data_IF_087261672363
#
_entry.id   IF_087261672363
#
_cell.length_a   1.000
_cell.length_b   1.000
_cell.length_c   1.000
_cell.angle_alpha   90.00
_cell.angle_beta   90.00
_cell.angle_gamma   90.00
#
_symmetry.space_group_name_H-M   'P 1'
#
loop_
_entity.id
_entity.type
_entity.pdbx_description
1 polymer ?
#
# COMPACT_ATOMS: atom_id res chain seq x y z
N UNK A 1 12.72 1.92 -7.66
CA UNK A 1 11.61 2.71 -6.83
C UNK A 1 10.63 3.27 -7.75
N UNK A 2 9.43 2.85 -7.40
CA UNK A 2 8.31 3.43 -8.43
C UNK A 2 7.92 4.69 -7.68
N UNK A 3 7.13 5.50 -8.14
CA UNK A 3 6.40 6.95 -8.06
C UNK A 3 5.44 7.44 -8.72
N UNK A 4 4.15 7.56 -8.34
CA UNK A 4 2.88 7.78 -8.86
C UNK A 4 2.55 9.30 -9.11
N UNK A 5 1.83 10.17 -9.44
CA UNK A 5 1.44 11.35 -9.18
C UNK A 5 2.18 12.02 -10.28
N UNK A 6 1.89 13.65 -9.50
CA UNK A 6 2.83 14.81 -10.36
C UNK A 6 4.30 14.23 -10.21
N UNK A 7 5.29 14.26 -11.00
CA UNK A 7 7.05 14.31 -10.34
C UNK A 7 6.97 15.62 -11.00
N UNK A 8 8.15 16.54 -10.46
CA UNK A 8 8.94 17.95 -10.71
C UNK A 8 9.77 17.69 -9.86
N UNK A 9 10.89 18.63 -10.28
CA UNK A 9 12.03 18.72 -10.19
C UNK A 9 12.48 20.47 -10.00
N UNK A 10 12.39 21.11 -8.45
CA UNK A 10 12.54 22.22 -8.43
C UNK A 10 13.72 22.61 -7.20
N UNK A 11 14.25 23.58 -7.48
CA UNK A 11 15.38 23.73 -5.87
C UNK A 11 16.28 22.68 -5.99
N UNK A 12 16.58 22.53 -6.57
CA UNK A 12 17.65 20.85 -6.79
C UNK A 12 16.71 19.52 -5.87
N UNK A 13 15.69 19.68 -5.73
CA UNK A 13 14.77 18.77 -5.25
C UNK A 13 13.94 18.15 -6.43
N UNK A 14 13.69 16.84 -5.72
CA UNK A 14 12.86 15.57 -6.72
C UNK A 14 11.34 16.57 -5.48
N UNK A 15 10.18 16.89 -6.32
CA UNK A 15 8.47 16.75 -5.92
C UNK A 15 7.86 15.99 -6.28
N UNK A 16 6.94 15.10 -5.22
CA UNK A 16 6.08 14.33 -5.52
C UNK A 16 4.86 15.60 -5.40
N UNK A 17 3.38 15.69 -6.52
CA UNK A 17 2.52 16.54 -6.06
C UNK A 17 1.25 15.10 -6.15
N UNK A 18 0.54 15.48 -5.21
CA UNK A 18 -0.63 14.55 -4.80
C UNK A 18 -1.60 15.05 -6.17
N UNK A 19 -2.18 14.27 -6.99
CA UNK A 19 -2.90 15.03 -8.07
C UNK A 19 -4.86 15.24 -7.35
N UNK A 20 -4.87 14.39 -6.49
CA UNK A 20 -6.37 14.81 -5.88
C UNK A 20 -6.38 15.81 -4.45
N UNK A 21 -5.17 16.27 -4.15
CA UNK A 21 -5.11 17.03 -2.82
C UNK A 21 -4.43 17.90 -3.40
N UNK A 22 -3.89 18.22 -4.24
CA UNK A 22 -2.71 19.28 -4.67
C UNK A 22 -1.37 19.15 -3.78
N UNK A 23 -1.55 18.21 -2.65
CA UNK A 23 0.03 18.16 -1.73
C UNK A 23 1.34 17.88 -2.10
N UNK A 24 2.17 18.83 -1.96
CA UNK A 24 3.54 18.45 -1.98
C UNK A 24 4.16 17.72 -1.64
N UNK A 25 4.65 17.31 -1.52
CA UNK A 25 5.71 15.90 -1.02
C UNK A 25 7.60 15.94 -1.72
N UNK A 26 8.66 16.69 -1.33
CA UNK A 26 9.95 16.41 -1.71
C UNK A 26 10.13 14.89 -1.00
N UNK A 27 11.06 14.45 -2.58
CA UNK A 27 11.28 13.18 -2.59
C UNK A 27 12.19 12.52 -3.24
N UNK A 28 12.63 11.56 -2.94
CA UNK A 28 13.87 11.35 -3.08
C UNK A 28 14.11 9.90 -4.00
N UNK A 29 13.70 9.67 -5.20
CA UNK A 29 13.24 8.22 -6.08
C UNK A 29 14.60 7.47 -6.49
N UNK A 30 15.87 8.28 -6.56
CA UNK A 30 17.32 7.46 -7.38
C UNK A 30 17.89 6.96 -5.57
N UNK A 31 17.96 7.80 -4.74
CA UNK A 31 18.41 7.35 -4.04
C UNK A 31 17.63 6.32 -2.69
N UNK A 32 16.40 6.61 -2.52
CA UNK A 32 15.73 5.07 -2.71
C UNK A 32 16.17 3.69 -3.37
N UNK A 33 16.09 3.78 -5.07
CA UNK A 33 16.44 2.81 -5.27
C UNK A 33 18.00 2.42 -4.73
N UNK A 34 18.82 3.39 -4.76
CA UNK A 34 20.29 3.11 -4.56
C UNK A 34 20.09 2.43 -3.14
N UNK A 35 19.66 3.04 -2.10
CA UNK A 35 19.23 2.00 -0.64
C UNK A 35 18.86 0.69 -0.89
N UNK A 36 17.53 0.80 -1.32
CA UNK A 36 17.15 -0.83 -1.92
C UNK A 36 18.32 -1.62 -2.44
N UNK A 37 19.07 -0.78 -3.34
CA UNK A 37 20.11 -2.50 -4.23
C UNK A 37 21.27 -2.34 -2.83
N UNK A 38 21.39 -1.28 -2.05
CA UNK A 38 22.79 -1.63 -1.47
C UNK A 38 21.92 -2.53 -0.21
N UNK A 39 20.94 -2.45 0.09
CA UNK A 39 20.44 -3.72 1.32
C UNK A 39 20.34 -4.96 0.63
N UNK A 40 19.71 -5.69 -0.76
CA UNK A 40 19.56 -6.58 -1.30
C UNK A 40 21.26 -6.71 -1.18
N UNK A 41 22.14 -5.95 -1.62
CA UNK A 41 23.64 -6.75 -1.79
C UNK A 41 24.37 -7.30 -0.49
N UNK A 42 24.00 -6.41 0.34
CA UNK A 42 24.63 -6.76 1.77
C UNK A 42 23.79 -8.28 2.18
N UNK A 43 22.76 -8.20 1.85
CA UNK A 43 22.18 -9.26 2.53
C UNK A 43 22.44 -10.34 1.70
N UNK A 44 22.71 -10.54 0.21
CA UNK A 44 23.13 -11.37 -0.55
C UNK A 44 24.64 -11.85 0.21
N UNK A 45 25.53 -10.91 0.02
CA UNK A 45 26.65 -11.09 0.56
C UNK A 45 26.94 -11.78 2.36
N UNK A 46 25.97 -11.23 3.01
CA UNK A 46 25.70 -12.14 4.28
C UNK A 46 25.56 -12.89 4.65
N UNK A 47 24.52 -13.92 3.00
CA UNK A 47 24.13 -14.98 2.90
C UNK A 47 25.37 -16.07 2.22
N UNK A 48 26.55 -15.27 1.99
CA UNK A 48 28.13 -15.80 1.41
C UNK A 48 27.00 -16.56 0.10
N UNK A 49 26.45 -15.71 -0.79
CA UNK A 49 26.36 -15.59 -2.23
C UNK A 49 27.45 -15.99 -3.01
N UNK A 50 28.46 -16.65 -3.80
CA UNK A 50 29.60 -16.51 -3.80
C UNK A 50 29.57 -15.40 -5.15
N UNK A 51 28.48 -15.53 -5.80
CA UNK A 51 28.39 -14.31 -7.65
C UNK A 51 27.71 -13.94 -7.47
N UNK A 52 27.89 -12.34 -7.19
CA UNK A 52 26.72 -11.62 -7.39
C UNK A 52 25.74 -10.72 -8.50
N UNK A 53 24.90 -11.41 -8.97
CA UNK A 53 24.29 -11.05 -10.18
C UNK A 53 24.58 -8.97 -10.28
N UNK A 54 24.56 -8.68 -11.95
CA UNK A 54 24.13 -7.34 -12.17
C UNK A 54 23.08 -6.86 -11.53
N UNK A 55 23.42 -6.17 -10.18
CA UNK A 55 22.63 -5.07 -9.74
C UNK A 55 21.99 -4.00 -10.02
N UNK A 56 21.24 -3.18 -10.23
CA UNK A 56 21.07 -1.86 -11.11
C UNK A 56 19.84 -1.57 -10.50
N UNK A 57 19.41 -0.27 -10.71
CA UNK A 57 18.67 0.67 -10.30
C UNK A 57 17.62 1.54 -11.25
N UNK A 58 16.83 1.81 -11.26
CA UNK A 58 16.41 2.32 -11.77
C UNK A 58 15.28 3.48 -10.80
N UNK A 59 14.59 4.57 -11.30
CA UNK A 59 13.10 4.96 -11.00
C UNK A 59 12.11 4.92 -12.09
N UNK A 60 11.02 4.88 -11.52
CA UNK A 60 9.61 4.51 -12.83
C UNK A 60 8.75 5.87 -12.16
N UNK A 61 8.55 6.40 -13.27
CA UNK A 61 7.56 7.70 -13.36
C UNK A 61 5.90 7.35 -13.77
N UNK A 62 5.45 6.11 -12.93
CA UNK A 62 4.40 5.90 -13.99
C UNK A 62 3.17 6.71 -14.34
N UNK A 63 3.23 7.83 -13.95
CA UNK A 63 2.31 9.13 -14.03
C UNK A 63 2.46 9.87 -15.07
N UNK A 64 3.74 10.23 -15.33
CA UNK A 64 4.34 11.09 -15.96
C UNK A 64 4.62 10.80 -17.60
N UNK A 65 4.64 11.25 -18.54
CA UNK A 65 5.73 11.20 -19.58
C UNK A 65 7.16 12.17 -19.55
N UNK A 66 8.14 11.76 -19.93
CA UNK A 66 9.21 12.44 -19.83
C UNK A 66 9.48 12.86 -21.09
N UNK A 67 9.52 14.24 -21.62
CA UNK A 67 10.15 14.60 -22.59
C UNK A 67 11.07 14.39 -23.31
N UNK A 68 11.12 13.92 -24.42
CA UNK A 68 12.99 13.79 -24.66
C UNK A 68 13.47 14.84 -24.98
N UNK A 69 14.78 14.77 -24.77
CA UNK A 69 15.69 15.97 -23.84
C UNK A 69 15.49 16.96 -23.14
N UNK A 70 14.69 16.40 -21.62
CA UNK A 70 14.39 17.12 -20.79
C UNK A 70 15.64 17.50 -19.86
N UNK A 71 15.91 18.34 -19.68
CA UNK A 71 17.24 17.97 -18.32
C UNK A 71 16.63 18.24 -17.24
N UNK A 72 17.10 17.05 -17.34
CA UNK A 72 17.23 16.16 -16.04
C UNK A 72 18.31 15.96 -15.04
N UNK A 73 18.32 16.02 -13.73
CA UNK A 73 19.55 16.42 -12.82
C UNK A 73 20.73 15.27 -13.28
N UNK A 74 21.43 15.41 -12.61
CA UNK A 74 23.00 14.65 -13.27
C UNK A 74 22.92 12.93 -12.51
N UNK A 75 22.23 13.15 -11.36
CA UNK A 75 21.63 11.87 -11.04
C UNK A 75 21.13 10.95 -11.68
N UNK A 76 20.11 11.89 -12.84
CA UNK A 76 18.73 11.12 -13.43
C UNK A 76 18.88 11.09 -14.70
N UNK A 77 20.15 9.49 -14.94
CA UNK A 77 20.20 9.29 -16.14
C UNK A 77 19.26 9.05 -17.14
N UNK A 78 18.85 9.70 -18.52
CA UNK A 78 17.73 8.91 -19.48
C UNK A 78 17.42 7.23 -19.29
N UNK A 79 18.40 7.00 -19.35
CA UNK A 79 18.72 5.45 -19.53
C UNK A 79 18.02 4.82 -18.26
N UNK A 80 17.94 5.11 -16.78
CA UNK A 80 17.30 4.62 -15.71
C UNK A 80 16.14 5.43 -14.95
N UNK A 81 15.63 5.99 -16.08
CA UNK A 81 14.06 6.95 -15.81
C UNK A 81 13.40 6.55 -16.48
N UNK A 82 12.42 5.81 -16.11
CA UNK A 82 11.16 4.95 -16.63
C UNK A 82 9.53 5.87 -16.76
N UNK A 83 9.35 6.40 -17.51
CA UNK A 83 8.16 6.89 -17.47
C UNK A 83 6.65 6.34 -18.01
N UNK A 84 5.41 6.94 -17.85
CA UNK A 84 4.34 6.60 -18.31
C UNK A 84 4.41 5.53 -19.85
N UNK A 85 4.98 6.23 -20.95
CA UNK A 85 4.92 4.97 -21.85
C UNK A 85 5.83 3.80 -21.72
N UNK A 86 6.58 4.22 -20.58
CA UNK A 86 7.44 2.43 -20.34
C UNK A 86 6.38 1.35 -19.90
N UNK A 87 5.54 1.80 -19.81
CA UNK A 87 4.61 0.78 -19.75
C UNK A 87 3.74 0.24 -20.46
N UNK A 88 4.06 0.76 -21.82
CA UNK A 88 3.63 0.00 -23.14
C UNK A 88 4.46 -1.20 -23.02
N UNK A 89 5.56 -1.25 -22.83
CA UNK A 89 6.69 -2.35 -23.24
C UNK A 89 7.46 -2.46 -21.90
N UNK A 90 7.17 -3.02 -20.90
CA UNK A 90 8.14 -2.77 -19.55
C UNK A 90 9.30 -3.84 -19.70
N UNK A 91 8.91 -5.08 -20.62
CA UNK A 91 10.27 -5.65 -20.47
C UNK A 91 10.89 -4.97 -21.22
N UNK A 92 11.24 -3.84 -22.32
CA UNK A 92 12.07 -3.49 -23.54
C UNK A 92 12.43 -2.33 -22.62
N UNK A 93 11.76 -1.96 -21.67
CA UNK A 93 12.52 -0.81 -20.62
C UNK A 93 12.80 -1.38 -19.50
N UNK A 94 12.95 -2.39 -18.90
CA UNK A 94 13.90 -2.96 -18.13
C UNK A 94 15.35 -3.30 -18.25
N UNK A 95 15.26 -4.13 -19.85
CA UNK A 95 16.14 -4.33 -21.19
C UNK A 95 17.00 -3.12 -21.27
N UNK A 96 16.21 -2.26 -21.22
CA UNK A 96 17.62 -0.89 -21.69
C UNK A 96 17.94 -0.15 -20.14
N UNK A 97 17.47 -0.07 -19.22
CA UNK A 97 17.78 -0.42 -17.83
C UNK A 97 19.21 -1.30 -17.66
N UNK A 98 19.07 -2.26 -17.40
CA UNK A 98 19.95 -3.64 -17.30
C UNK A 98 21.28 -3.21 -18.42
N UNK A 99 21.26 -2.70 -19.73
CA UNK A 99 22.45 -2.73 -20.71
C UNK A 99 22.54 -1.24 -20.28
N UNK A 100 22.09 -0.17 -19.99
CA UNK A 100 22.64 0.74 -19.06
C UNK A 100 23.57 -0.07 -18.03
N UNK A 101 23.46 -0.26 -17.19
CA UNK A 101 24.30 -0.65 -15.67
C UNK A 101 25.49 -1.85 -16.11
N UNK A 102 25.00 -2.99 -17.34
CA UNK A 102 26.18 -3.65 -17.92
C UNK A 102 27.02 -3.22 -18.64
N UNK A 103 26.83 -1.43 -19.09
CA UNK A 103 27.85 -0.67 -19.51
C UNK A 103 28.69 0.17 -18.89
N UNK A 104 27.91 0.51 -17.61
CA UNK A 104 28.26 1.60 -16.61
C UNK A 104 29.13 0.76 -15.33
N UNK A 105 28.56 -0.14 -15.07
CA UNK A 105 29.04 -1.22 -13.32
C UNK A 105 30.29 -1.47 -14.67
N UNK A 106 31.61 -1.32 -14.36
CA UNK A 106 33.24 -1.90 -14.71
C UNK A 106 33.03 -3.29 -13.88
N UNK A 107 31.84 -3.90 -13.30
CA UNK A 107 32.00 -5.13 -13.07
C UNK A 107 32.39 -5.76 -14.13
N UNK A 108 33.55 -6.59 -13.57
CA UNK A 108 33.97 -7.99 -14.10
C UNK A 108 32.76 -8.81 -14.20
N UNK A 109 32.67 -9.14 -15.72
CA UNK A 109 32.10 -10.06 -16.64
C UNK A 109 31.10 -10.79 -15.68
N UNK A 110 29.71 -10.38 -14.93
CA UNK A 110 28.67 -10.73 -14.04
C UNK A 110 28.71 -12.08 -14.77
N UNK A 111 29.12 -13.19 -13.64
CA UNK A 111 29.59 -14.29 -14.06
C UNK A 111 28.31 -14.92 -14.29
N UNK A 112 27.62 -15.74 -15.00
CA UNK A 112 26.51 -16.51 -15.20
C UNK A 112 26.23 -17.79 -14.48
N UNK A 113 25.40 -17.13 -13.43
CA UNK A 113 24.67 -17.49 -12.41
C UNK A 113 24.36 -18.53 -12.78
N UNK A 114 24.74 -19.97 -12.29
CA UNK A 114 24.25 -21.38 -13.14
C UNK A 114 22.80 -21.45 -12.28
N UNK A 115 22.36 -22.18 -12.55
CA UNK A 115 20.93 -22.45 -12.27
C UNK A 115 20.41 -22.47 -11.04
N UNK A 116 21.00 -23.35 -9.96
CA UNK A 116 21.29 -23.43 -8.48
C UNK A 116 21.52 -22.31 -7.79
N UNK A 117 22.46 -21.48 -7.95
CA UNK A 117 22.38 -20.08 -7.80
C UNK A 117 21.66 -19.04 -8.20
N UNK A 118 20.90 -19.16 -8.93
CA UNK A 118 19.88 -18.33 -9.15
C UNK A 118 18.82 -19.11 -8.45
N UNK A 119 18.27 -20.24 -8.54
CA UNK A 119 17.40 -20.79 -7.61
C UNK A 119 17.57 -20.28 -6.19
N UNK A 120 18.52 -20.43 -5.65
CA UNK A 120 18.73 -19.90 -4.23
C UNK A 120 19.12 -18.73 -3.95
N UNK A 121 19.41 -17.93 -4.71
CA UNK A 121 18.99 -16.47 -4.78
C UNK A 121 17.54 -15.60 -4.44
N UNK A 122 16.47 -16.76 -5.46
CA UNK A 122 15.03 -16.49 -5.56
C UNK A 122 14.59 -16.72 -4.66
N UNK A 123 14.93 -17.80 -3.65
CA UNK A 123 14.63 -18.33 -2.58
C UNK A 123 15.27 -17.51 -1.05
N UNK A 124 16.48 -16.81 -1.41
CA UNK A 124 16.53 -16.07 -0.22
C UNK A 124 16.54 -14.34 -0.50
N UNK A 125 15.79 -14.05 -1.34
CA UNK A 125 15.21 -12.87 -2.17
C UNK A 125 13.76 -12.77 -1.62
N UNK A 126 12.99 -13.98 -1.96
CA UNK A 126 11.47 -14.30 -1.88
C UNK A 126 11.48 -15.47 -0.86
N UNK A 127 11.49 -15.36 -0.13
CA UNK A 127 11.67 -16.44 1.35
C UNK A 127 10.53 -17.09 1.56
N UNK A 128 10.42 -17.95 1.45
CA UNK A 128 9.15 -18.99 1.39
C UNK A 128 8.94 -18.77 3.48
N UNK A 129 7.72 -18.60 4.20
CA UNK A 129 7.79 -19.01 5.19
C UNK A 129 6.50 -19.80 5.88
N UNK A 130 6.65 -20.35 6.99
CA UNK A 130 5.51 -21.09 7.42
C UNK A 130 4.93 -20.99 9.07
N UNK A 131 3.54 -20.63 9.74
CA UNK A 131 3.54 -21.23 10.49
C UNK A 131 2.70 -21.61 10.72
N UNK A 132 2.48 -23.09 12.03
CA UNK A 132 1.71 -24.00 12.12
C UNK A 132 0.60 -23.30 13.76
N UNK A 133 -0.55 -23.48 13.71
CA UNK A 133 -1.19 -23.33 14.78
C UNK A 133 -0.60 -24.49 16.04
N UNK A 134 -0.45 -23.90 16.96
CA UNK A 134 -0.35 -24.90 17.81
C UNK A 134 -2.17 -25.25 18.48
N UNK A 135 -2.38 -26.59 18.54
CA UNK A 135 -3.89 -26.99 18.23
C UNK A 135 -4.51 -26.85 19.58
N UNK A 136 -5.18 -25.89 20.26
CA UNK A 136 -6.57 -26.27 20.95
C UNK A 136 -7.15 -25.56 20.54
N UNK A 137 -8.21 -26.78 20.33
CA UNK A 137 -9.77 -26.63 20.41
C UNK A 137 -10.49 -26.66 18.89
N UNK A 138 -10.64 -27.58 17.95
CA UNK A 138 -11.95 -27.71 17.44
C UNK A 138 -12.56 -26.51 16.44
N UNK A 139 -12.46 -26.92 15.19
CA UNK A 139 -13.28 -26.52 13.89
C UNK A 139 -12.94 -26.68 12.74
N UNK A 140 -12.45 -28.20 12.52
CA UNK A 140 -12.63 -28.34 11.00
C UNK A 140 -13.65 -27.70 10.06
N UNK A 141 -13.69 -27.60 9.13
CA UNK A 141 -14.33 -27.00 7.99
C UNK A 141 -13.87 -25.70 7.14
N UNK A 142 -13.16 -24.54 7.89
CA UNK A 142 -13.10 -23.73 6.95
C UNK A 142 -11.51 -23.79 6.74
N UNK A 143 -10.90 -23.73 5.57
CA UNK A 143 -9.56 -23.65 4.90
C UNK A 143 -9.19 -22.42 4.83
N UNK A 144 -8.33 -21.94 6.08
CA UNK A 144 -8.01 -20.79 6.02
C UNK A 144 -6.55 -20.08 5.29
N UNK A 145 -7.83 -19.28 4.58
CA UNK A 145 -6.18 -18.05 3.50
C UNK A 145 -5.33 -17.81 4.70
N UNK A 146 -3.94 -18.43 4.30
CA UNK A 146 -3.15 -17.99 5.18
C UNK A 146 -2.39 -16.67 4.75
N UNK A 147 -2.53 -15.46 5.24
CA UNK A 147 -1.49 -14.24 5.24
C UNK A 147 -0.16 -14.70 6.25
N UNK A 148 0.75 -14.03 5.17
CA UNK A 148 2.18 -14.98 5.26
C UNK A 148 3.25 -13.54 6.05
N UNK A 149 3.47 -13.24 7.27
CA UNK A 149 4.53 -11.76 7.91
C UNK A 149 6.27 -12.43 7.83
N UNK A 150 6.75 -11.60 7.94
CA UNK A 150 8.29 -11.19 8.09
C UNK A 150 8.34 -11.49 9.85
N UNK A 151 9.29 -11.94 10.43
CA UNK A 151 10.07 -11.35 11.65
C UNK A 151 9.53 -9.78 12.09
N UNK A 152 10.04 -8.97 11.90
CA UNK A 152 9.97 -7.65 11.67
C UNK A 152 8.17 -7.44 12.13
N UNK A 153 7.63 -7.80 11.10
CA UNK A 153 6.63 -7.26 11.16
C UNK A 153 5.16 -7.63 12.18
N UNK A 154 5.68 -9.06 12.41
CA UNK A 154 5.12 -9.93 13.51
C UNK A 154 5.89 -9.11 14.93
N UNK A 155 6.53 -8.78 15.54
CA UNK A 155 6.97 -7.49 16.35
C UNK A 155 6.22 -6.48 16.00
N UNK A 156 5.87 -5.63 15.22
CA UNK A 156 5.13 -4.85 14.87
C UNK A 156 3.98 -4.75 15.36
N UNK A 157 3.14 -6.24 14.97
CA UNK A 157 2.12 -6.34 15.56
C UNK A 157 1.76 -7.08 17.04
N UNK A 158 2.82 -7.25 17.83
CA UNK A 158 2.69 -7.63 19.15
C UNK A 158 3.14 -5.94 19.53
N UNK A 159 3.78 -5.17 19.35
CA UNK A 159 3.95 -4.12 19.94
C UNK A 159 2.60 -3.01 19.31
N UNK A 160 1.59 -3.14 18.47
CA UNK A 160 0.55 -3.04 18.46
C UNK A 160 -0.88 -3.56 19.34
N UNK A 161 -0.43 -4.61 19.93
CA UNK A 161 -1.43 -5.23 20.73
C UNK A 161 -1.88 -4.73 21.51
N UNK A 162 -0.97 -3.69 22.29
CA UNK A 162 -1.18 -2.48 23.89
C UNK A 162 -1.27 -1.42 23.34
N UNK A 163 -1.52 -0.90 21.77
CA UNK A 163 -1.69 0.16 21.83
C UNK A 163 -2.96 0.93 20.96
N UNK A 164 -3.26 1.38 21.51
CA UNK A 164 -5.00 2.20 21.32
C UNK A 164 -5.17 2.91 20.20
N UNK A 165 -4.05 3.62 19.72
CA UNK A 165 -3.75 4.32 18.19
C UNK A 165 -2.32 4.09 18.14
N UNK A 166 -1.55 3.95 16.87
CA UNK A 166 -0.84 3.86 15.86
C UNK A 166 -0.81 4.07 14.70
N UNK A 167 0.73 5.10 14.40
CA UNK A 167 0.76 5.43 12.76
C UNK A 167 1.94 4.78 11.97
N UNK A 168 1.67 3.56 11.39
CA UNK A 168 2.69 3.12 10.43
C UNK A 168 3.12 3.70 9.46
N UNK A 169 4.46 4.15 9.34
CA UNK A 169 5.06 4.85 8.31
C UNK A 169 6.04 3.51 7.74
N UNK A 170 6.16 3.76 6.14
CA UNK A 170 7.30 3.04 5.60
C UNK A 170 7.28 2.91 3.92
N UNK A 171 7.74 2.32 3.11
CA UNK A 171 7.76 2.99 1.80
C UNK A 171 6.84 1.84 1.18
N UNK A 172 6.89 2.03 0.00
CA UNK A 172 5.78 1.01 -0.76
C UNK A 172 6.29 -0.54 -0.63
N UNK A 173 5.62 -1.50 -0.59
CA UNK A 173 5.96 -3.20 -0.70
C UNK A 173 6.20 -3.56 0.75
N UNK A 174 6.56 -2.68 1.82
CA UNK A 174 6.45 -3.11 2.85
C UNK A 174 5.67 -3.61 4.16
N UNK A 175 4.55 -4.25 3.00
CA UNK A 175 3.96 -5.25 3.83
C UNK A 175 2.68 -4.78 4.61
N UNK A 176 2.50 -2.80 4.82
CA UNK A 176 1.60 -2.45 5.37
C UNK A 176 0.17 -2.75 5.13
N UNK A 177 -0.17 -3.32 4.53
CA UNK A 177 -1.65 -3.73 4.17
C UNK A 177 -1.61 -5.05 5.22
N UNK A 178 -0.42 -5.53 4.70
CA UNK A 178 -0.55 -7.20 5.62
C UNK A 178 -0.94 -7.39 6.54
N UNK A 179 -0.12 -6.42 7.46
CA UNK A 179 0.20 -5.80 8.57
C UNK A 179 -1.50 -4.86 9.36
N UNK A 180 -1.97 -4.49 8.32
CA UNK A 180 -3.28 -3.86 8.52
C UNK A 180 -4.66 -4.97 8.73
N UNK A 181 -4.44 -5.68 7.70
CA UNK A 181 -5.12 -7.09 7.66
C UNK A 181 -5.25 -7.83 9.02
N UNK A 182 -4.03 -8.47 9.23
CA UNK A 182 -3.69 -9.47 10.30
C UNK A 182 -4.01 -8.34 11.63
N UNK A 183 -4.30 -7.27 11.72
CA UNK A 183 -3.97 -6.70 12.89
C UNK A 183 -5.74 -6.57 13.43
N UNK A 184 -6.32 -5.92 12.13
CA UNK A 184 -7.70 -6.40 11.82
C UNK A 184 -8.41 -7.76 12.67
N UNK A 185 -7.85 -8.67 11.46
CA UNK A 185 -7.73 -10.22 11.78
C UNK A 185 -8.25 -10.55 13.57
N UNK A 186 -6.73 -10.37 14.20
CA UNK A 186 -6.60 -10.65 15.62
C UNK A 186 -7.75 -10.02 16.35
N UNK A 187 -7.93 -8.65 16.41
CA UNK A 187 -8.65 -8.39 16.98
C UNK A 187 -10.31 -8.38 17.14
N UNK A 188 -10.81 -9.18 15.71
CA UNK A 188 -11.78 -9.44 15.57
C UNK A 188 -12.22 -11.03 16.19
N UNK A 189 -10.62 -11.75 15.85
CA UNK A 189 -10.65 -13.34 16.69
C UNK A 189 -10.98 -12.80 18.31
N UNK A 190 -10.71 -12.03 18.78
CA UNK A 190 -10.40 -11.63 20.41
C UNK A 190 -12.25 -11.10 20.67
N UNK A 191 -13.36 -11.03 19.63
CA UNK A 191 -14.33 -11.32 19.69
C UNK A 191 -14.54 -9.31 19.79
N UNK A 192 -13.77 -8.39 18.49
CA UNK A 192 -14.32 -6.79 18.90
C UNK A 192 -14.82 -6.83 17.40
N UNK A 193 -15.50 -5.52 17.58
CA UNK A 193 -16.54 -4.93 16.20
C UNK A 193 -14.93 -4.14 15.58
N UNK A 194 -14.80 -4.65 14.39
CA UNK A 194 -13.33 -4.36 13.64
C UNK A 194 -13.98 -3.81 12.36
N UNK A 195 -13.64 -2.56 11.88
CA UNK A 195 -13.73 -1.85 10.56
C UNK A 195 -12.38 -1.73 9.71
N UNK A 196 -11.79 -2.00 9.27
CA UNK A 196 -10.86 -2.00 8.17
C UNK A 196 -11.22 -1.34 7.22
N UNK A 197 -11.00 0.20 6.60
CA UNK A 197 -11.05 1.05 5.90
C UNK A 197 -9.85 1.12 4.90
N UNK A 198 -9.81 1.42 3.50
CA UNK A 198 -8.68 1.32 2.73
C UNK A 198 -9.13 2.34 1.68
N UNK A 199 -8.12 2.83 0.50
CA UNK A 199 -8.70 3.33 -0.27
C UNK A 199 -9.50 2.96 -1.84
N UNK A 200 -8.66 2.27 -2.14
CA UNK A 200 -8.84 1.80 -3.59
C UNK A 200 -9.71 0.58 -3.32
N UNK A 201 -10.11 0.54 -4.57
CA UNK A 201 -11.45 -0.27 -4.78
C UNK A 201 -10.59 -1.66 -5.47
N UNK A 202 -10.16 -1.86 -6.20
CA UNK A 202 -9.63 -3.33 -6.61
C UNK A 202 -8.85 -3.75 -5.39
N UNK A 203 -8.34 -2.99 -4.41
CA UNK A 203 -7.55 -3.37 -2.89
C UNK A 203 -8.43 -4.10 -1.98
N UNK A 204 -9.73 -3.31 -2.02
CA UNK A 204 -10.86 -3.36 -1.42
C UNK A 204 -11.33 -5.13 -1.88
N UNK A 205 -11.46 -5.34 -2.91
CA UNK A 205 -12.23 -5.92 -3.46
C UNK A 205 -11.19 -7.80 -3.22
N UNK A 206 -9.96 -7.44 -3.50
CA UNK A 206 -8.49 -8.21 -3.28
C UNK A 206 -9.34 -8.65 -2.19
N UNK A 207 -8.98 -7.72 -0.87
CA UNK A 207 -8.86 -8.41 0.60
C UNK A 207 -10.63 -8.84 0.53
N UNK A 208 -11.27 -8.57 0.23
CA UNK A 208 -12.65 -9.25 1.27
C UNK A 208 -12.80 -10.44 0.03
N UNK A 209 -11.89 -10.87 -0.89
CA UNK A 209 -12.49 -11.58 -1.54
C UNK A 209 -11.37 -13.05 -0.90
N UNK A 210 -9.88 -12.53 -0.31
CA UNK A 210 -9.11 -13.30 0.66
C UNK A 210 -9.35 -13.59 1.86
N UNK A 211 -10.30 -12.95 2.20
CA UNK A 211 -11.05 -12.83 3.91
C UNK A 211 -12.41 -13.09 3.73
N UNK A 212 -12.88 -14.02 2.81
CA UNK A 212 -14.24 -14.89 3.35
C UNK A 212 -14.25 -15.07 4.56
N UNK A 213 -15.31 -15.51 5.19
CA UNK A 213 -15.62 -15.66 6.19
C UNK A 213 -15.15 -14.93 7.90
N UNK A 214 -14.29 -13.90 7.29
CA UNK A 214 -14.33 -13.23 8.60
C UNK A 214 -14.93 -12.17 9.04
N UNK A 215 -14.82 -11.72 10.60
CA UNK A 215 -15.82 -10.79 11.22
C UNK A 215 -15.51 -9.78 10.86
N UNK A 216 -14.49 -9.19 10.22
CA UNK A 216 -14.27 -7.82 10.12
C UNK A 216 -15.20 -7.28 8.56
N UNK A 217 -15.47 -6.12 9.07
CA UNK A 217 -16.29 -5.50 8.19
C UNK A 217 -14.97 -4.60 7.68
N UNK A 218 -15.24 -4.87 5.98
CA UNK A 218 -14.30 -4.03 4.86
C UNK A 218 -14.52 -3.08 4.00
N UNK A 219 -14.41 -1.60 4.25
CA UNK A 219 -15.03 -1.24 3.24
C UNK A 219 -13.68 0.03 2.39
N UNK A 220 -13.93 0.92 2.12
CA UNK A 220 -13.52 2.19 1.45
C UNK A 220 -14.74 3.27 1.53
N UNK A 221 -14.01 4.25 1.52
CA UNK A 221 -14.51 5.56 1.79
C UNK A 221 -15.97 5.91 1.32
N UNK A 222 -16.10 5.34 -0.30
CA UNK A 222 -17.61 5.30 -0.67
C UNK A 222 -18.62 4.24 -0.39
N UNK A 223 -17.79 2.91 -0.23
CA UNK A 223 -19.37 2.29 -0.18
C UNK A 223 -19.28 2.31 1.70
N UNK A 224 -18.41 2.72 2.51
CA UNK A 224 -18.57 2.77 4.07
C UNK A 224 -20.16 4.28 3.94
N UNK A 225 -19.57 5.22 2.91
CA UNK A 225 -20.86 6.48 3.08
C UNK A 225 -22.19 5.79 2.61
N UNK A 226 -22.02 4.66 1.48
CA UNK A 226 -22.96 4.41 0.86
C UNK A 226 -23.57 3.57 2.01
N UNK A 227 -23.02 2.64 2.69
CA UNK A 227 -23.88 2.15 3.89
C UNK A 227 -24.55 2.60 4.52
N UNK A 228 -24.03 4.06 5.46
CA UNK A 228 -24.19 4.93 6.41
C UNK A 228 -25.27 5.84 5.87
N UNK A 229 -25.65 5.98 4.58
CA UNK A 229 -26.51 6.87 3.83
C UNK A 229 -27.56 5.75 3.99
N UNK A 230 -27.34 4.55 3.82
CA UNK A 230 -28.85 3.63 2.83
C UNK A 230 -29.18 3.55 4.55
N UNK A 231 -28.30 3.34 5.38
CA UNK A 231 -29.06 3.38 6.77
C UNK A 231 -29.62 4.17 7.41
N UNK A 232 -29.39 5.52 6.82
CA UNK A 232 -29.92 7.11 7.36
C UNK A 232 -31.68 6.74 6.81
N UNK A 233 -31.49 6.46 5.27
CA UNK A 233 -32.49 6.33 4.63
C UNK A 233 -33.62 5.77 5.37
N UNK A 234 -33.34 4.67 5.85
CA UNK A 234 -34.15 3.35 6.22
C UNK A 234 -34.39 4.14 7.32
N UNK A 235 -33.60 4.88 8.62
CA UNK A 235 -33.68 5.59 9.85
C UNK A 235 -34.93 6.65 9.79
N UNK A 236 -34.77 6.85 8.97
CA UNK A 236 -36.15 8.21 8.33
C UNK A 236 -37.12 7.42 7.91
N UNK A 237 -37.59 6.42 7.56
CA UNK A 237 -38.40 5.60 6.66
C UNK A 237 -39.26 4.97 7.93
N UNK A 238 -38.86 4.57 9.26
CA UNK A 238 -39.08 4.13 10.57
C UNK A 238 -39.82 5.21 11.33
N UNK A 239 -38.93 6.18 11.09
CA UNK A 239 -39.62 7.49 12.01
C UNK A 239 -41.01 8.26 11.53
N UNK A 240 -41.34 7.60 9.74
CA UNK A 240 -42.38 8.06 9.03
C UNK A 240 -43.51 7.19 9.48
N UNK A 241 -43.87 6.56 10.57
CA UNK A 241 -44.97 5.27 10.64
C UNK A 241 -45.71 6.31 10.27
N UNK A 242 -47.30 5.53 9.61
CA UNK A 242 -48.56 6.06 9.13
C UNK A 242 -49.32 7.55 9.51
N UNK A 243 -48.92 8.57 9.42
CA UNK A 243 -49.26 10.23 10.06
C UNK A 243 -50.70 9.85 10.57
N UNK A 244 -50.95 9.47 11.48
CA UNK A 244 -52.21 9.79 12.11
C UNK A 244 -52.34 11.22 12.14
N UNK A 245 -53.39 11.73 11.89
CA UNK A 245 -53.80 13.13 11.14
C UNK A 245 -53.79 13.65 12.99
N UNK A 246 -53.25 15.11 12.76
CA UNK A 246 -53.14 16.13 13.53
C UNK A 246 -52.12 17.18 13.42
N UNK A 247 -52.04 18.08 12.45
CA UNK A 247 -51.48 19.09 12.25
C UNK A 247 -51.97 20.28 12.09
N UNK A 248 -52.52 20.94 13.01
CA UNK A 248 -53.37 22.80 12.90
C UNK A 248 -52.16 23.25 12.17
N UNK A 249 -52.55 23.72 11.49
CA UNK A 249 -51.52 25.26 10.67
C UNK A 249 -51.22 25.98 11.93
N UNK A 250 -49.93 26.47 11.91
CA UNK A 250 -49.54 28.05 12.36
C UNK A 250 -48.17 28.29 11.28
N UNK A 251 -48.89 29.52 10.31
CA UNK A 251 -47.76 30.62 9.67
C UNK A 251 -46.69 30.91 10.81
N UNK A 252 -45.79 30.75 10.03
CA UNK A 252 -44.98 31.78 8.90
C UNK A 252 -43.91 32.70 9.93
N UNK A 253 -42.67 33.40 9.23
CA UNK A 253 -41.39 32.94 8.73
C UNK A 253 -39.86 33.73 9.67
N UNK A 254 -39.25 32.93 9.42
CA UNK A 254 -38.10 34.14 9.10
C UNK A 254 -36.60 33.24 8.94
N UNK A 255 -35.85 33.63 7.76
CA UNK A 255 -34.55 34.21 7.97
C UNK A 255 -33.76 32.96 7.75
N UNK A 256 -32.11 32.95 7.37
CA UNK A 256 -31.37 32.10 7.28
C UNK A 256 -30.54 32.56 8.48
N UNK A 257 -30.32 30.71 9.06
CA UNK A 257 -29.55 30.13 10.17
C UNK A 257 -28.38 29.81 10.00
N UNK A 258 -27.11 30.15 9.75
CA UNK A 258 -25.87 29.70 10.24
C UNK A 258 -25.91 28.62 11.30
N UNK A 259 -25.33 27.51 11.17
CA UNK A 259 -24.90 26.29 12.51
C UNK A 259 -24.07 25.92 11.89
N UNK A 260 -23.20 26.25 12.76
CA UNK A 260 -22.18 25.12 12.74
C UNK A 260 -22.17 24.51 14.40
N UNK A 261 -21.71 23.25 14.32
CA UNK A 261 -21.60 22.77 16.10
C UNK A 261 -21.11 21.74 15.87
N UNK A 262 -20.30 21.09 16.64
CA UNK A 262 -19.65 20.03 16.93
C UNK A 262 -20.31 18.97 17.98
N UNK A 263 -20.58 17.91 17.59
CA UNK A 263 -20.91 16.70 18.81
C UNK A 263 -19.75 16.03 19.40
N UNK A 264 -18.70 16.30 20.49
CA UNK A 264 -18.40 14.69 21.22
C UNK A 264 -20.03 14.09 21.74
N UNK A 265 -19.62 13.27 22.30
CA UNK A 265 -19.99 11.83 22.78
C UNK A 265 -19.17 10.32 23.48
N UNK A 266 -18.73 11.15 24.61
CA UNK A 266 -18.69 9.23 25.44
C UNK A 266 -19.55 9.39 25.66
N UNK A 267 -19.95 8.04 25.59
CA UNK A 267 -19.67 6.68 26.95
C UNK A 267 -19.04 5.36 26.20
#
# INVERSE_FOLDING_TARGET
EVKAGDIGYRGGNWIQTNRHTGEEKVIDPLGQAAESEHRISDFLRRKGIPTMPLMGRAAWFTSVAVPKGAHLPMEAVPDIILDEGSLENPEAALERVYDYWRRNLHYVRASKLSRSEFQEMIRLLMPEFRFTRTISSTNLTAQPTIVRLTRQQGAVLDFLEDQRTCAIHGPAGTGKTVLAVEKARRLAEEGRKVLYLCYNEFLLDHIRRENQGSTVTFHNVRSLAEELMGKCAKRVQRKSGPLRHGFRKRANPRGPMKMWWWMRGRI
#
